data_IF_758193126760
#
_entry.id   IF_758193126760
#
_cell.length_a   1.000
_cell.length_b   1.000
_cell.length_c   1.000
_cell.angle_alpha   90.00
_cell.angle_beta   90.00
_cell.angle_gamma   90.00
#
_symmetry.space_group_name_H-M   'P 1'
#
loop_
_entity.id
_entity.type
_entity.pdbx_description
1 polymer ?
#
# COMPACT_ATOMS: atom_id res chain seq x y z
N UNK A 1 7.45 30.97 -5.32
CA UNK A 1 7.87 30.59 -5.39
C UNK A 1 8.76 29.40 -5.22
N UNK A 2 9.28 30.77 -4.46
CA UNK A 2 10.49 29.79 -2.93
C UNK A 2 10.18 28.81 -2.32
N UNK A 3 8.83 28.91 -1.97
CA UNK A 3 7.88 28.02 -1.36
C UNK A 3 7.93 26.58 -1.46
N UNK A 4 7.59 26.48 -2.84
CA UNK A 4 7.53 24.97 -3.84
C UNK A 4 8.47 24.36 -3.64
N UNK A 5 10.00 25.47 -3.70
CA UNK A 5 11.35 24.30 -4.31
C UNK A 5 11.81 23.96 -2.54
N UNK A 6 11.72 24.46 -1.78
CA UNK A 6 11.73 24.48 -0.49
C UNK A 6 10.98 22.35 0.03
N UNK A 7 9.57 23.16 -0.23
CA UNK A 7 8.99 21.58 -0.45
C UNK A 7 9.29 20.76 -1.23
N UNK A 8 10.17 20.74 -2.91
CA UNK A 8 10.88 19.76 -3.66
C UNK A 8 11.84 19.34 -2.69
N UNK A 9 12.82 20.16 -1.94
CA UNK A 9 13.72 19.80 -1.10
C UNK A 9 13.55 19.02 -0.16
N UNK A 10 12.53 18.98 0.74
CA UNK A 10 11.85 18.76 1.86
C UNK A 10 11.50 16.63 1.34
N UNK A 11 11.62 17.10 -0.19
CA UNK A 11 11.02 15.90 -0.84
C UNK A 11 12.02 14.53 -0.96
N UNK A 12 13.43 15.20 -1.21
CA UNK A 12 14.51 14.39 -2.06
C UNK A 12 15.52 14.09 -0.66
N UNK A 13 15.31 15.02 0.88
CA UNK A 13 16.58 14.95 1.25
C UNK A 13 16.19 14.25 3.10
N UNK A 14 15.82 12.98 2.54
CA UNK A 14 15.09 11.95 3.76
C UNK A 14 14.64 10.70 2.63
N UNK A 15 15.71 9.64 2.07
CA UNK A 15 15.68 8.59 1.73
C UNK A 15 15.97 7.57 3.38
N UNK A 16 14.90 8.38 4.06
CA UNK A 16 14.40 6.76 5.24
C UNK A 16 13.03 6.29 4.60
N UNK A 17 12.65 5.58 4.63
CA UNK A 17 11.38 5.11 4.60
C UNK A 17 10.57 6.00 4.38
N UNK A 18 9.84 6.40 3.50
CA UNK A 18 8.54 6.88 2.99
C UNK A 18 7.67 5.90 1.91
N UNK A 19 7.07 5.45 2.83
CA UNK A 19 5.68 4.86 1.97
C UNK A 19 5.41 5.32 0.21
N UNK A 20 5.12 4.49 -0.53
CA UNK A 20 4.61 5.40 -1.72
C UNK A 20 3.25 5.91 -1.49
N UNK A 21 2.75 6.83 -1.98
CA UNK A 21 1.60 7.83 -2.39
C UNK A 21 -0.01 6.82 -2.50
N UNK A 22 0.49 5.86 -2.90
CA UNK A 22 -0.62 4.77 -3.25
C UNK A 22 -0.96 4.02 -1.74
N UNK A 23 0.25 3.52 -1.61
CA UNK A 23 -0.40 2.67 0.46
C UNK A 23 -0.49 3.91 0.88
N UNK A 24 -0.17 4.64 1.14
CA UNK A 24 -0.61 6.13 2.00
C UNK A 24 -1.83 6.19 2.16
N UNK A 25 -2.81 6.29 0.81
CA UNK A 25 -3.84 6.57 0.46
C UNK A 25 -4.90 5.69 0.42
N UNK A 26 -4.35 4.66 0.21
CA UNK A 26 -5.46 3.25 -0.05
C UNK A 26 -5.51 2.30 1.09
N UNK A 27 -4.22 2.25 1.83
CA UNK A 27 -3.77 1.09 2.31
C UNK A 27 -3.20 1.06 4.15
N UNK A 28 -2.85 2.41 4.28
CA UNK A 28 -1.94 2.81 5.60
C UNK A 28 -3.10 2.80 6.81
N UNK A 29 -4.02 3.20 6.79
CA UNK A 29 -5.04 3.51 7.52
C UNK A 29 -5.98 2.69 8.15
N UNK A 30 -5.79 1.34 7.55
CA UNK A 30 -6.04 0.11 8.25
C UNK A 30 -5.07 -0.74 7.95
N UNK A 31 -4.22 -1.12 7.34
CA UNK A 31 -3.11 -2.08 7.85
C UNK A 31 -1.95 -0.98 8.40
N UNK A 32 -1.97 -0.15 9.14
CA UNK A 32 -0.82 0.72 9.38
C UNK A 32 0.39 1.51 9.08
N UNK A 33 1.02 2.26 9.29
CA UNK A 33 2.14 2.73 8.72
C UNK A 33 3.13 2.34 7.67
N UNK A 34 3.39 0.84 7.87
CA UNK A 34 4.41 0.08 7.32
C UNK A 34 3.89 -1.58 7.20
N UNK A 35 2.60 -1.64 7.32
CA UNK A 35 1.79 -2.67 6.74
C UNK A 35 1.53 -4.17 8.85
N UNK A 36 2.15 -3.03 9.85
CA UNK A 36 1.99 -4.09 10.79
C UNK A 36 0.76 -4.05 11.29
N UNK A 37 -0.64 -3.84 10.99
CA UNK A 37 -1.64 -3.80 11.23
C UNK A 37 -2.16 -2.61 12.15
N UNK A 38 -3.55 -2.39 12.40
CA UNK A 38 -4.62 -2.06 13.41
C UNK A 38 -5.25 -2.47 13.93
N UNK A 39 -6.66 -1.84 14.18
CA UNK A 39 -7.88 -2.53 15.02
C UNK A 39 -8.56 -3.13 13.63
N UNK A 40 -8.44 -2.13 12.72
CA UNK A 40 -9.56 -2.03 11.29
C UNK A 40 -8.92 -3.03 10.19
N UNK A 41 -7.60 -3.51 9.81
CA UNK A 41 -6.93 -4.45 9.18
C UNK A 41 -5.60 -5.22 9.72
N UNK A 42 -5.63 -6.50 9.44
CA UNK A 42 -4.88 -7.10 10.14
C UNK A 42 -3.54 -6.38 9.48
N UNK A 43 -2.01 -7.50 10.18
CA UNK A 43 -0.87 -6.82 9.79
C UNK A 43 -0.78 -8.24 8.40
N UNK A 44 -0.13 -7.37 7.54
CA UNK A 44 0.58 -7.51 6.41
C UNK A 44 2.11 -7.63 5.87
N UNK A 45 2.70 -7.67 6.84
CA UNK A 45 4.19 -7.55 6.99
C UNK A 45 4.55 -9.12 6.73
N UNK A 46 5.75 -9.77 6.32
CA UNK A 46 6.91 -10.95 6.16
C UNK A 46 6.05 -11.65 5.14
N UNK A 47 5.04 -11.26 4.64
CA UNK A 47 4.55 -11.91 3.49
C UNK A 47 5.24 -11.66 1.87
N UNK A 48 5.91 -13.04 1.02
CA UNK A 48 6.33 -12.67 -0.35
C UNK A 48 5.24 -11.94 -1.38
N UNK A 49 5.95 -11.37 -2.19
CA UNK A 49 4.90 -10.44 -3.31
C UNK A 49 4.22 -11.06 -4.10
N UNK A 50 4.32 -12.26 -4.25
CA UNK A 50 3.55 -12.92 -5.12
C UNK A 50 2.36 -13.53 -4.10
N UNK A 51 2.35 -13.70 -2.70
CA UNK A 51 1.02 -13.85 -1.66
C UNK A 51 0.63 -12.56 -1.67
N UNK A 52 1.00 -11.50 -1.34
CA UNK A 52 0.04 -10.55 -1.84
C UNK A 52 -0.43 -9.73 -2.90
N UNK A 53 0.29 -10.21 -3.61
CA UNK A 53 -0.40 -9.75 -5.40
C UNK A 53 -1.56 -10.94 -5.68
N UNK A 54 -1.52 -12.43 -5.22
CA UNK A 54 -2.37 -13.46 -5.13
C UNK A 54 -3.42 -12.60 -4.43
N UNK A 55 -3.43 -12.13 -3.50
CA UNK A 55 -4.49 -11.77 -2.08
C UNK A 55 -5.61 -10.35 -3.06
N UNK A 56 -4.14 -9.36 -3.08
CA UNK A 56 -4.87 -8.01 -4.27
C UNK A 56 -5.66 -8.67 -5.06
N UNK A 57 -5.41 -9.00 -6.19
CA UNK A 57 -6.16 -10.13 -7.10
C UNK A 57 -7.42 -10.27 -6.64
N UNK A 58 -7.13 -11.40 -5.88
CA UNK A 58 -8.21 -12.59 -5.26
C UNK A 58 -9.72 -11.31 -4.57
N UNK A 59 -9.55 -10.13 -4.00
CA UNK A 59 -9.94 -9.31 -3.19
C UNK A 59 -10.47 -8.83 -3.92
N UNK A 60 -9.47 -7.97 -5.13
CA UNK A 60 -10.70 -7.33 -6.24
C UNK A 60 -11.55 -7.85 -7.10
N UNK A 61 -11.30 -9.36 -7.55
CA UNK A 61 -12.39 -10.22 -8.22
C UNK A 61 -13.15 -10.77 -7.50
N UNK A 62 -13.59 -10.02 -6.24
CA UNK A 62 -14.15 -11.01 -5.21
C UNK A 62 -14.23 -12.94 -5.25
N UNK A 63 -12.94 -12.68 -5.43
CA UNK A 63 -12.92 -14.53 -5.12
C UNK A 63 -12.79 -15.16 -3.67
N UNK A 64 -12.60 -14.06 -2.79
CA UNK A 64 -12.07 -13.73 -1.19
C UNK A 64 -13.09 -12.73 -0.83
N UNK A 65 -14.27 -13.51 -0.29
CA UNK A 65 -15.61 -12.27 0.27
C UNK A 65 -15.34 -11.27 1.40
N UNK A 66 -14.85 -9.79 1.18
CA UNK A 66 -14.25 -8.90 1.65
C UNK A 66 -14.78 -7.47 1.35
N UNK A 67 -16.25 -6.96 1.32
CA UNK A 67 -16.36 -5.94 0.73
C UNK A 67 -15.83 -4.50 0.76
N UNK A 68 -15.06 -4.48 1.72
CA UNK A 68 -13.64 -3.50 2.31
C UNK A 68 -12.71 -3.22 1.56
N UNK A 69 -12.58 -4.35 1.50
CA UNK A 69 -10.88 -4.88 0.32
C UNK A 69 -11.89 -5.06 -0.85
N UNK A 70 -12.38 -5.52 -1.23
CA UNK A 70 -12.90 -4.91 -2.82
C UNK A 70 -13.84 -3.96 -3.42
N UNK A 71 -14.32 -3.03 -2.59
CA UNK A 71 -14.41 -1.27 -2.71
C UNK A 71 -13.09 -0.69 -2.81
N UNK A 72 -12.06 -0.98 -2.11
CA UNK A 72 -11.07 -0.64 -2.38
C UNK A 72 -10.03 -0.83 -3.80
N UNK A 73 -10.36 -2.05 -4.39
CA UNK A 73 -9.32 -2.62 -4.94
C UNK A 73 -10.07 -2.68 -6.46
N UNK A 74 -11.31 -1.96 -6.66
CA UNK A 74 -12.62 -2.98 -7.53
C UNK A 74 -11.33 -1.20 -8.86
N UNK A 75 -11.31 -0.71 -8.72
CA UNK A 75 -10.66 0.17 -9.62
C UNK A 75 -9.27 0.24 -9.64
N UNK A 76 -8.76 -0.45 -9.19
CA UNK A 76 -6.65 -0.61 -9.15
C UNK A 76 -6.87 -1.03 -10.30
N UNK A 77 -5.12 -0.56 -11.17
CA UNK A 77 -4.98 -1.23 -12.05
C UNK A 77 -4.15 -2.55 -11.87
N UNK A 78 -3.20 -3.28 -12.70
CA UNK A 78 -2.57 -4.38 -12.39
C UNK A 78 -1.32 -3.61 -11.86
N UNK A 79 -0.42 -2.48 -12.60
CA UNK A 79 0.56 -2.01 -12.20
C UNK A 79 0.31 -1.63 -10.41
N UNK A 80 -0.90 -1.28 -10.40
CA UNK A 80 -1.30 -0.59 -8.66
C UNK A 80 -0.71 -1.61 -7.90
N UNK A 81 -1.64 -2.57 -8.39
CA UNK A 81 -1.67 -4.13 -7.54
C UNK A 81 -0.14 -4.83 -7.56
N UNK A 82 0.32 -4.76 -8.47
CA UNK A 82 2.34 -5.02 -8.78
C UNK A 82 2.80 -4.30 -7.32
N UNK A 83 2.67 -2.76 -7.54
CA UNK A 83 3.50 -2.17 -7.17
C UNK A 83 3.19 -2.18 -5.42
N UNK A 84 2.02 -2.04 -5.06
CA UNK A 84 1.71 -2.24 -3.58
C UNK A 84 2.12 -3.72 -3.08
N UNK A 85 2.20 -4.57 -4.03
CA UNK A 85 2.40 -6.24 -3.78
C UNK A 85 4.42 -5.70 -3.39
N UNK A 86 5.08 -5.12 -4.34
CA UNK A 86 6.11 -5.36 -4.04
C UNK A 86 6.54 -4.58 -2.64
N UNK A 87 5.96 -3.19 -2.65
CA UNK A 87 6.21 -2.11 -1.44
C UNK A 87 5.97 -3.21 -0.44
N UNK A 88 4.58 -3.71 -0.18
CA UNK A 88 4.13 -4.19 1.00
C UNK A 88 5.10 -5.69 1.44
N UNK A 89 5.76 -6.22 0.58
CA UNK A 89 6.82 -7.46 0.66
C UNK A 89 7.94 -7.07 1.27
N UNK A 90 8.43 -5.76 1.42
CA UNK A 90 9.02 -5.27 1.83
C UNK A 90 9.23 -5.01 3.54
N UNK A 91 7.80 -4.75 4.03
CA UNK A 91 7.60 -4.33 5.03
C UNK A 91 8.49 -5.58 6.14
N UNK A 92 8.79 -5.38 7.06
CA UNK A 92 9.55 -6.29 8.24
C UNK A 92 8.90 -6.17 9.61
#
# INVERSE_FOLDING_TARGET
EEKLEELKKQASGSMNNRVSQLYSLRCKACHGSEGQGTQVGPSIKGKSVEYILSKLDDYKNNRVKNSLMQGLLTNATQDELNTLAQEISSFK
#
